data_IF_772798696281
#
_entry.id   IF_772798696281
#
_cell.length_a   1.000
_cell.length_b   1.000
_cell.length_c   1.000
_cell.angle_alpha   90.00
_cell.angle_beta   90.00
_cell.angle_gamma   90.00
#
_symmetry.space_group_name_H-M   'P 1'
#
loop_
_entity.id
_entity.type
_entity.pdbx_description
1 polymer ?
#
# COMPACT_ATOMS: atom_id res chain seq x y z
N UNK A 1 -50.92 -20.07 5.34
CA UNK A 1 -49.94 -18.78 6.25
C UNK A 1 -49.06 -19.24 6.98
N UNK A 2 -48.56 -20.03 7.71
CA UNK A 2 -47.68 -20.49 7.83
C UNK A 2 -46.10 -20.65 6.86
N UNK A 3 -46.33 -21.09 6.26
CA UNK A 3 -45.38 -21.67 4.84
C UNK A 3 -45.14 -19.92 3.83
N UNK A 4 -46.31 -19.40 3.99
CA UNK A 4 -45.79 -17.84 3.26
C UNK A 4 -44.61 -17.00 4.29
N UNK A 5 -44.64 -17.06 5.53
CA UNK A 5 -43.78 -16.26 6.11
C UNK A 5 -42.79 -16.80 6.40
N UNK A 6 -42.48 -18.43 6.13
CA UNK A 6 -41.61 -19.00 5.76
C UNK A 6 -40.79 -18.51 5.15
N UNK A 7 -41.22 -18.62 3.76
CA UNK A 7 -40.26 -18.16 2.37
C UNK A 7 -40.28 -17.17 2.44
N UNK A 8 -41.16 -15.69 2.92
CA UNK A 8 -39.91 -14.64 3.32
C UNK A 8 -39.14 -14.19 4.14
N UNK A 9 -39.38 -15.05 5.21
CA UNK A 9 -37.71 -15.13 5.97
C UNK A 9 -36.46 -15.77 5.56
N UNK A 10 -37.06 -16.65 4.61
CA UNK A 10 -35.86 -17.66 3.79
C UNK A 10 -35.38 -16.59 2.41
N UNK A 11 -36.29 -15.93 2.43
CA UNK A 11 -35.95 -14.80 0.37
C UNK A 11 -35.30 -13.49 0.95
N UNK A 12 -35.75 -13.25 2.16
CA UNK A 12 -34.75 -11.96 2.74
C UNK A 12 -33.29 -12.47 3.74
N UNK A 13 -33.17 -13.99 4.19
CA UNK A 13 -31.93 -14.56 4.43
C UNK A 13 -30.97 -14.25 3.43
N UNK A 14 -31.63 -14.98 2.15
CA UNK A 14 -31.05 -15.35 0.85
C UNK A 14 -30.42 -13.58 0.29
N UNK A 15 -31.34 -13.07 0.60
CA UNK A 15 -31.09 -11.82 -0.42
C UNK A 15 -29.81 -10.89 0.54
N UNK A 16 -29.71 -11.10 1.58
CA UNK A 16 -28.75 -10.39 2.76
C UNK A 16 -27.52 -11.08 2.33
N UNK A 17 -26.98 -12.62 2.59
CA UNK A 17 -26.13 -13.54 2.25
C UNK A 17 -25.76 -13.24 0.94
N UNK A 18 -26.18 -12.53 0.14
CA UNK A 18 -25.91 -11.77 -2.17
C UNK A 18 -25.73 -11.01 -1.58
N UNK A 19 -26.02 -9.90 -0.80
CA UNK A 19 -25.52 -8.51 -0.72
C UNK A 19 -24.66 -8.57 0.19
N UNK A 20 -24.00 -9.44 1.11
CA UNK A 20 -23.05 -9.32 2.28
C UNK A 20 -21.85 -10.06 1.12
N UNK A 21 -21.92 -11.34 0.30
CA UNK A 21 -20.85 -11.70 -0.70
C UNK A 21 -20.88 -10.93 -1.51
N UNK A 22 -21.61 -9.89 -2.21
CA UNK A 22 -20.81 -9.16 -2.66
C UNK A 22 -20.32 -7.72 -2.85
N UNK A 23 -20.75 -7.46 -1.35
CA UNK A 23 -19.71 -6.39 -0.61
C UNK A 23 -18.24 -6.93 -0.83
N UNK A 24 -18.33 -8.38 0.06
CA UNK A 24 -17.02 -8.85 0.29
C UNK A 24 -15.95 -9.27 -0.73
N UNK A 25 -16.88 -9.64 -2.34
CA UNK A 25 -16.16 -9.84 -3.31
C UNK A 25 -15.21 -8.62 -3.95
N UNK A 26 -16.30 -7.48 -3.54
CA UNK A 26 -15.83 -5.89 -4.26
C UNK A 26 -14.74 -5.42 -3.42
N UNK A 27 -14.93 -5.45 -1.83
CA UNK A 27 -13.75 -5.19 -1.21
C UNK A 27 -12.30 -5.56 -1.16
N UNK A 28 -12.34 -7.49 -1.72
CA UNK A 28 -11.24 -7.95 -2.13
C UNK A 28 -11.17 -7.76 -2.86
N UNK A 29 -11.27 -7.66 -4.41
CA UNK A 29 -11.14 -7.17 -5.65
C UNK A 29 -10.23 -5.68 -5.52
N UNK A 30 -11.27 -4.84 -5.20
CA UNK A 30 -10.32 -3.49 -4.54
C UNK A 30 -9.07 -3.66 -4.08
N UNK A 31 -8.73 -4.37 -2.30
CA UNK A 31 -7.82 -4.86 -2.20
C UNK A 31 -6.36 -5.42 -2.96
N UNK A 32 -7.09 -6.58 -3.55
CA UNK A 32 -5.86 -7.16 -4.64
C UNK A 32 -5.60 -6.38 -5.44
N UNK A 33 -6.36 -5.33 -6.63
CA UNK A 33 -5.85 -4.38 -7.59
C UNK A 33 -4.92 -3.28 -6.87
N UNK A 34 -5.21 -2.69 -5.52
CA UNK A 34 -4.51 -1.78 -4.66
C UNK A 34 -3.21 -2.57 -4.77
N UNK A 35 -2.80 -3.29 -4.18
CA UNK A 35 -1.41 -4.44 -3.90
C UNK A 35 -0.58 -4.77 -4.66
N UNK A 36 -1.56 -5.33 -5.85
CA UNK A 36 -0.94 -5.81 -6.78
C UNK A 36 0.51 -4.89 -7.69
N UNK A 37 -0.17 -3.99 -8.50
CA UNK A 37 0.64 -2.92 -8.88
C UNK A 37 1.57 -2.27 -7.73
N UNK A 38 1.36 -2.04 -6.90
CA UNK A 38 2.26 -1.23 -5.65
C UNK A 38 3.36 -2.13 -5.32
N UNK A 39 3.20 -2.89 -5.18
CA UNK A 39 4.20 -4.29 -4.39
C UNK A 39 4.87 -4.48 -6.19
N UNK A 40 4.55 -4.63 -7.31
CA UNK A 40 5.18 -5.13 -8.31
C UNK A 40 6.30 -4.32 -8.40
N UNK A 41 5.82 -2.40 -8.48
CA UNK A 41 6.82 -1.54 -8.64
C UNK A 41 7.61 -1.53 -7.44
N UNK A 42 7.36 -1.78 -6.61
CA UNK A 42 8.06 -1.52 -5.29
C UNK A 42 9.21 -2.52 -5.27
N UNK A 43 8.88 -3.76 -5.46
CA UNK A 43 9.76 -5.25 -6.07
C UNK A 43 10.76 -4.86 -6.80
N UNK A 44 10.31 -4.31 -8.35
CA UNK A 44 11.09 -4.33 -8.92
C UNK A 44 12.20 -2.92 -8.98
N UNK A 45 11.93 -1.73 -8.46
CA UNK A 45 12.38 -0.66 -8.15
C UNK A 45 13.49 -1.69 -6.81
N UNK A 46 13.47 -2.16 -6.09
CA UNK A 46 14.00 -2.71 -5.10
C UNK A 46 15.39 -3.59 -5.58
N UNK A 47 14.57 -4.40 -6.67
CA UNK A 47 15.49 -5.26 -7.46
C UNK A 47 16.96 -4.55 -7.78
N UNK A 48 16.34 -3.46 -8.92
CA UNK A 48 16.93 -3.04 -9.87
C UNK A 48 18.09 -2.10 -8.80
N UNK A 49 17.29 -1.52 -7.60
CA UNK A 49 18.98 -0.63 -6.76
C UNK A 49 19.73 -1.27 -6.21
N UNK A 50 19.40 -2.39 -5.66
CA UNK A 50 20.15 -3.76 -5.24
C UNK A 50 21.13 -4.05 -6.22
N UNK A 51 20.69 -4.41 -7.01
CA UNK A 51 21.99 -4.80 -8.66
C UNK A 51 22.46 -3.89 -9.06
N UNK A 52 22.02 -2.81 -8.55
CA UNK A 52 23.09 -1.83 -9.26
C UNK A 52 23.85 -1.42 -8.51
N UNK A 53 23.74 -1.61 -7.17
CA UNK A 53 24.50 -1.21 -6.33
C UNK A 53 25.07 -2.40 -5.19
N UNK A 54 26.50 -3.14 -5.47
CA UNK A 54 26.63 -4.35 -5.48
C UNK A 54 27.20 -4.27 -3.80
N UNK A 55 27.54 -3.26 -3.07
CA UNK A 55 28.10 -3.30 -1.65
C UNK A 55 26.51 -3.60 -0.97
N UNK A 56 25.35 -2.83 -1.15
CA UNK A 56 24.11 -2.91 -0.27
C UNK A 56 23.50 -4.50 -0.38
N UNK A 57 23.54 -5.20 -2.04
CA UNK A 57 23.01 -6.53 -1.64
C UNK A 57 24.45 -7.15 -1.16
N UNK A 58 25.63 -6.89 -0.70
CA UNK A 58 26.10 -7.53 -0.06
C UNK A 58 25.88 -7.65 1.37
N UNK A 59 25.82 -6.59 2.05
CA UNK A 59 25.68 -6.62 3.18
C UNK A 59 24.04 -6.83 4.02
N UNK A 60 23.12 -6.61 3.12
CA UNK A 60 21.73 -7.52 3.12
C UNK A 60 21.61 -8.73 3.07
N UNK A 61 22.95 -9.67 2.41
CA UNK A 61 23.21 -11.36 2.26
C UNK A 61 23.54 -11.39 3.99
N UNK A 62 24.76 -10.80 3.84
CA UNK A 62 25.31 -10.61 5.33
C UNK A 62 24.07 -10.77 6.71
N UNK A 63 23.64 -9.91 7.00
CA UNK A 63 22.34 -9.36 7.83
C UNK A 63 21.59 -11.39 7.42
N UNK A 64 20.99 -11.30 6.03
CA UNK A 64 20.12 -12.47 5.89
C UNK A 64 20.82 -13.42 7.11
N UNK A 65 22.09 -14.44 6.20
CA UNK A 65 22.92 -15.17 6.33
C UNK A 65 23.41 -14.90 8.52
N UNK A 66 23.11 -13.78 8.84
CA UNK A 66 23.68 -13.64 10.09
C UNK A 66 21.89 -13.88 11.25
N UNK A 67 20.86 -13.59 10.37
CA UNK A 67 19.79 -13.91 11.67
C UNK A 67 19.33 -15.13 11.23
N UNK A 68 19.10 -15.66 9.84
CA UNK A 68 18.44 -16.57 9.31
C UNK A 68 19.21 -17.63 9.14
N UNK A 69 20.43 -17.64 9.00
CA UNK A 69 21.37 -19.19 8.68
C UNK A 69 21.11 -19.57 6.92
N UNK A 70 22.08 -20.70 6.60
CA UNK A 70 21.67 -21.26 5.85
C UNK A 70 20.78 -22.23 5.64
N UNK A 71 20.56 -22.91 6.74
CA UNK A 71 19.66 -24.10 6.60
C UNK A 71 17.93 -23.92 6.69
N UNK A 72 17.70 -22.41 6.57
CA UNK A 72 16.13 -22.33 6.45
C UNK A 72 16.25 -21.05 5.24
N UNK A 73 15.19 -21.72 4.34
CA UNK A 73 14.80 -20.83 3.48
C UNK A 73 14.10 -19.59 3.49
N UNK A 74 13.31 -19.81 4.02
CA UNK A 74 12.04 -19.05 4.66
C UNK A 74 12.06 -18.18 5.37
N UNK A 75 11.82 -16.80 5.53
CA UNK A 75 11.77 -15.42 6.58
C UNK A 75 10.25 -15.55 6.79
N UNK A 76 9.79 -15.80 8.04
CA UNK A 76 8.84 -15.57 9.06
C UNK A 76 8.59 -13.74 9.35
N UNK A 77 7.78 -13.91 9.69
CA UNK A 77 6.97 -12.48 9.91
C UNK A 77 8.38 -12.03 11.26
N UNK A 78 8.36 -12.91 12.57
CA UNK A 78 9.13 -12.60 13.85
C UNK A 78 10.42 -12.70 13.04
N UNK A 79 10.73 -12.55 12.30
CA UNK A 79 12.37 -12.05 12.20
C UNK A 79 12.22 -11.08 11.90
N UNK A 80 11.22 -10.46 10.46
CA UNK A 80 11.37 -9.23 10.31
C UNK A 80 12.40 -8.07 10.78
N UNK A 81 11.84 -7.90 12.37
CA UNK A 81 12.22 -7.49 13.42
C UNK A 81 14.53 -7.42 13.37
N UNK A 82 14.29 -8.36 13.31
CA UNK A 82 16.23 -8.11 13.40
C UNK A 82 16.33 -8.22 11.64
N UNK A 83 16.06 -7.62 10.55
CA UNK A 83 16.35 -7.79 9.24
C UNK A 83 16.22 -5.92 8.79
N UNK A 84 17.37 -5.29 9.89
CA UNK A 84 17.07 -3.68 10.09
C UNK A 84 17.78 -3.26 8.75
N UNK A 85 18.61 -3.69 7.88
CA UNK A 85 19.03 -3.18 7.03
C UNK A 85 18.40 -3.44 5.63
N UNK A 86 17.67 -4.74 5.63
CA UNK A 86 16.49 -4.79 4.65
C UNK A 86 15.43 -3.92 4.70
N UNK A 87 15.06 -3.90 5.87
CA UNK A 87 13.71 -3.16 6.18
C UNK A 87 14.18 -1.18 5.78
N UNK A 88 14.93 -0.83 5.67
CA UNK A 88 15.91 0.42 5.28
C UNK A 88 15.81 0.47 3.59
N UNK A 89 16.57 -0.43 3.20
CA UNK A 89 16.15 -0.96 1.68
C UNK A 89 15.35 -0.29 1.22
N UNK A 90 13.75 -0.83 1.67
CA UNK A 90 12.89 -0.76 1.01
C UNK A 90 12.28 0.36 1.77
N UNK A 91 12.34 0.96 2.59
CA UNK A 91 12.05 2.40 2.89
C UNK A 91 12.52 3.20 2.13
N UNK A 92 14.24 3.13 1.47
CA UNK A 92 14.93 3.97 1.14
C UNK A 92 14.24 3.44 -0.72
N UNK A 93 14.21 2.61 -1.02
CA UNK A 93 13.40 2.37 -2.09
C UNK A 93 11.92 2.59 -2.77
N UNK A 94 11.41 3.17 -1.41
CA UNK A 94 10.20 3.75 -1.40
C UNK A 94 10.23 5.16 -1.30
N UNK A 95 11.51 5.72 -0.53
CA UNK A 95 11.42 7.24 -0.86
C UNK A 95 12.32 7.68 -2.23
N UNK A 96 12.95 7.14 -2.74
CA UNK A 96 13.55 7.17 -4.03
C UNK A 96 12.79 7.06 -4.91
N UNK A 97 11.69 5.94 -4.99
CA UNK A 97 10.96 5.70 -6.05
C UNK A 97 9.33 5.40 -5.34
N UNK A 98 9.07 6.32 -5.10
CA UNK A 98 7.30 5.84 -4.62
C UNK A 98 6.80 5.07 -5.51
N UNK A 99 6.20 3.64 -5.20
CA UNK A 99 5.07 3.10 -6.02
C UNK A 99 3.95 3.94 -6.67
N UNK A 100 3.30 4.91 -6.48
CA UNK A 100 2.40 6.00 -6.00
C UNK A 100 2.79 7.22 -6.17
N UNK A 101 3.63 7.49 -6.99
CA UNK A 101 3.61 9.04 -7.40
C UNK A 101 2.81 10.30 -7.36
N UNK A 102 1.57 10.06 -7.82
CA UNK A 102 0.92 11.11 -7.55
C UNK A 102 -0.60 10.89 -7.04
N UNK A 103 -0.52 11.12 -5.41
CA UNK A 103 -2.01 10.51 -4.65
C UNK A 103 -3.04 10.67 -5.88
N UNK A 104 -4.22 10.13 -4.89
CA UNK A 104 -5.71 10.10 -5.19
C UNK A 104 -5.96 11.59 -5.40
N UNK A 105 -7.61 11.43 -6.17
CA UNK A 105 -7.92 12.75 -6.50
C UNK A 105 -8.53 13.22 -4.62
N UNK A 106 -8.43 14.28 -4.40
CA UNK A 106 -9.16 14.99 -3.22
C UNK A 106 -9.95 16.00 -3.42
N UNK A 107 -10.88 15.90 -2.14
CA UNK A 107 -11.61 17.03 -2.48
C UNK A 107 -12.02 18.00 -1.27
N UNK A 108 -11.74 19.53 -1.73
CA UNK A 108 -11.29 20.11 -0.71
C UNK A 108 -12.81 20.23 0.52
N UNK A 109 -13.09 19.75 1.76
CA UNK A 109 -14.42 19.86 2.70
C UNK A 109 -14.40 21.68 3.10
N UNK A 110 -14.24 22.45 3.06
CA UNK A 110 -13.97 23.65 3.66
C UNK A 110 -13.47 24.96 3.43
N UNK A 111 -13.63 25.97 2.56
CA UNK A 111 -12.65 27.11 1.99
C UNK A 111 -11.36 26.98 3.14
N UNK A 112 -10.31 26.69 2.29
CA UNK A 112 -8.72 26.38 2.78
C UNK A 112 -8.11 27.37 2.30
N UNK A 113 -6.88 28.14 2.69
CA UNK A 113 -6.03 28.79 2.43
C UNK A 113 -4.34 28.18 2.31
N UNK A 114 -3.82 27.64 1.36
CA UNK A 114 -2.48 26.76 1.43
C UNK A 114 -1.61 28.08 1.49
N UNK A 115 -0.57 28.26 2.30
CA UNK A 115 0.60 28.31 2.24
C UNK A 115 -0.10 29.88 2.20
N UNK A 116 -0.97 30.90 2.68
CA UNK A 116 -1.55 31.94 2.31
C UNK A 116 -1.14 32.87 0.68
N UNK A 117 -0.99 31.50 0.40
CA UNK A 117 -1.28 32.21 -1.31
C UNK A 117 -2.59 31.86 -1.86
N UNK A 118 -2.79 30.50 -2.39
CA UNK A 118 -3.95 29.60 -2.81
C UNK A 118 -5.04 29.79 -2.43
N UNK A 119 -6.38 30.09 -2.65
CA UNK A 119 -7.35 29.94 -1.86
C UNK A 119 -8.22 28.70 -2.32
N UNK A 120 -8.46 27.99 -1.62
CA UNK A 120 -9.33 26.99 -2.34
C UNK A 120 -10.57 26.89 -2.04
N UNK A 121 -11.24 27.05 -2.88
CA UNK A 121 -13.10 26.74 -2.52
C UNK A 121 -13.14 25.38 -2.31
N UNK A 122 -14.59 25.19 -1.56
CA UNK A 122 -15.55 24.14 -1.13
C UNK A 122 -15.74 23.89 -2.35
N UNK A 123 -15.19 21.36 -2.51
CA UNK A 123 -15.57 21.44 -3.49
C UNK A 123 -14.55 21.19 -4.63
N UNK A 124 -13.85 22.11 -4.42
CA UNK A 124 -12.27 21.96 -5.51
C UNK A 124 -11.78 20.30 -5.08
N UNK A 125 -11.62 20.13 -6.37
CA UNK A 125 -10.24 18.82 -7.16
C UNK A 125 -8.76 19.02 -6.72
N UNK A 126 -8.44 18.08 -5.96
CA UNK A 126 -6.58 18.58 -5.94
C UNK A 126 -5.84 17.42 -6.24
N UNK A 127 -4.65 17.17 -6.53
CA UNK A 127 -4.01 16.23 -6.36
C UNK A 127 -2.48 16.28 -5.99
N UNK A 128 -2.11 15.81 -5.16
CA UNK A 128 -0.67 15.99 -4.61
C UNK A 128 0.36 14.81 -5.16
N UNK A 129 1.13 15.68 -5.55
CA UNK A 129 2.69 15.39 -6.46
C UNK A 129 3.46 14.78 -5.06
N UNK A 130 3.67 13.39 -4.66
CA UNK A 130 4.06 12.81 -4.00
C UNK A 130 5.76 12.81 -4.24
N UNK A 131 6.06 12.16 -5.29
CA UNK A 131 7.40 12.67 -6.41
C UNK A 131 8.23 13.64 -5.85
N UNK A 132 7.66 14.90 -5.72
CA UNK A 132 8.24 16.30 -5.67
C UNK A 132 8.49 16.92 -4.66
N UNK A 133 7.59 16.15 -3.61
CA UNK A 133 7.80 16.59 -1.99
C UNK A 133 8.85 15.83 -1.57
N UNK A 134 9.05 14.43 -1.94
CA UNK A 134 10.51 13.74 -1.32
C UNK A 134 11.46 14.22 -2.06
N UNK A 135 11.50 14.37 -3.28
CA UNK A 135 12.65 14.89 -3.68
C UNK A 135 13.16 16.72 -3.96
N UNK A 136 12.17 17.37 -3.47
CA UNK A 136 12.79 18.63 -3.34
C UNK A 136 13.12 18.86 -1.69
N UNK A 137 13.39 17.90 -1.11
CA UNK A 137 14.08 18.61 0.10
C UNK A 137 14.05 19.51 1.63
N UNK A 138 12.48 19.29 1.01
CA UNK A 138 11.69 20.34 1.98
C UNK A 138 11.00 19.32 3.25
N UNK A 139 11.66 18.19 3.38
CA UNK A 139 10.68 17.53 4.39
C UNK A 139 11.72 16.44 4.99
N UNK A 140 13.16 16.85 5.10
CA UNK A 140 14.17 16.24 5.48
C UNK A 140 15.43 16.99 6.52
#
# INVERSE_FOLDING_TARGET
>A
MLSILHDAEEHDADTINEGTSLVRANLLTALILAAEDTTSITLTWALSLLFYNRDAMRKVQQELNFHIGKHRLLVTESDTKNLVYLQSIIKETLHLYPAIPLSGIHKTTEDCTINGLFQLALGLFSIFKKFIVIHLGKLF
#
